data_IF_989195527203
#
_entry.id   IF_989195527203
#
_cell.length_a   1.000
_cell.length_b   1.000
_cell.length_c   1.000
_cell.angle_alpha   90.00
_cell.angle_beta   90.00
_cell.angle_gamma   90.00
#
_symmetry.space_group_name_H-M   'P 1'
#
loop_
_entity.id
_entity.type
_entity.pdbx_description
1 polymer ?
#
# COMPACT_ATOMS: atom_id res chain seq x y z
N UNK A 1 32.23 -6.45 38.74
CA UNK A 1 30.98 -5.41 38.26
C UNK A 1 31.25 -5.40 36.54
N UNK A 2 30.31 -6.44 36.27
CA UNK A 2 30.06 -6.73 34.93
C UNK A 2 29.12 -5.68 34.14
N UNK A 3 29.69 -3.99 33.65
CA UNK A 3 28.84 -3.32 32.83
C UNK A 3 28.63 -3.98 31.77
N UNK A 4 27.16 -3.79 31.54
CA UNK A 4 26.42 -4.65 30.47
C UNK A 4 26.73 -3.71 29.29
N UNK A 5 27.33 -3.84 28.26
CA UNK A 5 27.40 -3.21 26.95
C UNK A 5 26.29 -2.94 26.19
N UNK A 6 25.78 -1.44 26.13
CA UNK A 6 24.60 -1.22 25.92
C UNK A 6 24.08 -1.77 23.96
N UNK A 7 23.33 -2.34 24.07
CA UNK A 7 22.82 -3.12 23.19
C UNK A 7 22.93 -1.91 21.69
N UNK A 8 23.88 -3.12 20.68
CA UNK A 8 24.51 -2.02 19.31
C UNK A 8 23.09 -0.98 18.78
N UNK A 9 21.36 -1.97 18.99
CA UNK A 9 20.11 -1.71 17.95
C UNK A 9 19.59 -0.06 18.87
N UNK A 10 19.95 -0.38 20.31
CA UNK A 10 19.42 0.73 21.66
C UNK A 10 19.82 1.67 20.95
N UNK A 11 21.37 1.68 21.01
CA UNK A 11 22.17 2.82 20.45
C UNK A 11 22.08 3.32 19.21
N UNK A 12 21.74 2.52 18.24
CA UNK A 12 21.45 3.44 16.87
C UNK A 12 19.81 4.01 17.28
N UNK A 13 19.14 3.26 17.91
CA UNK A 13 17.63 4.47 18.01
C UNK A 13 17.87 5.47 18.77
N UNK A 14 18.92 5.40 19.85
CA UNK A 14 19.28 6.95 20.35
C UNK A 14 19.64 7.52 19.77
N UNK A 15 20.78 7.28 18.26
CA UNK A 15 20.46 8.61 17.64
C UNK A 15 19.91 8.83 16.46
N UNK A 16 19.01 8.06 16.24
CA UNK A 16 18.16 8.66 15.25
C UNK A 16 16.81 9.18 16.00
N UNK A 17 16.49 9.25 17.35
CA UNK A 17 15.72 9.77 17.88
C UNK A 17 16.61 11.00 18.34
N UNK A 18 17.88 11.22 18.51
CA UNK A 18 18.50 12.84 18.62
C UNK A 18 18.70 13.23 17.40
N UNK A 19 18.86 12.84 16.09
CA UNK A 19 18.66 13.45 15.19
C UNK A 19 16.85 14.30 14.75
N UNK A 20 16.06 13.31 14.72
CA UNK A 20 14.68 13.76 14.33
C UNK A 20 14.45 14.72 15.43
N UNK A 21 15.22 15.13 16.57
CA UNK A 21 15.06 16.14 17.61
C UNK A 21 14.84 17.26 16.82
N UNK A 22 15.85 17.58 15.82
CA UNK A 22 16.61 18.47 15.35
C UNK A 22 17.38 19.73 16.10
N UNK A 23 18.17 18.99 17.41
CA UNK A 23 18.43 19.92 18.78
C UNK A 23 19.99 19.17 18.50
N UNK A 24 20.79 18.42 17.52
CA UNK A 24 21.68 18.13 17.55
C UNK A 24 22.58 18.92 17.50
N UNK A 25 23.53 18.47 19.03
CA UNK A 25 25.09 19.81 18.52
C UNK A 25 26.39 18.91 17.71
N UNK A 26 26.86 20.55 17.34
CA UNK A 26 28.23 19.55 16.45
C UNK A 26 29.27 18.45 17.52
N UNK A 27 29.38 18.37 18.74
CA UNK A 27 29.72 17.46 19.83
C UNK A 27 29.25 16.41 19.49
N UNK A 28 27.60 15.93 19.64
CA UNK A 28 27.01 14.47 19.23
C UNK A 28 27.16 13.92 18.18
N UNK A 29 27.03 15.12 17.25
CA UNK A 29 27.51 14.55 15.62
C UNK A 29 28.86 13.80 15.40
N UNK A 30 29.78 14.47 16.01
CA UNK A 30 31.78 13.92 16.01
C UNK A 30 31.36 12.93 16.68
N UNK A 31 30.22 12.17 18.08
CA UNK A 31 30.78 11.32 18.81
C UNK A 31 29.31 10.03 18.06
N UNK A 32 27.99 10.62 17.17
CA UNK A 32 27.95 10.15 15.96
C UNK A 32 28.51 9.23 14.91
N UNK A 33 29.36 10.09 14.04
CA UNK A 33 30.10 9.73 13.42
C UNK A 33 31.55 8.42 13.55
N UNK A 34 31.44 8.84 15.00
CA UNK A 34 32.87 7.78 15.84
C UNK A 34 32.21 6.57 15.84
N UNK A 35 31.06 6.84 16.61
CA UNK A 35 30.53 5.43 16.71
C UNK A 35 29.99 4.69 15.62
N UNK A 36 29.57 5.26 14.68
CA UNK A 36 29.29 4.57 13.12
C UNK A 36 29.95 3.81 12.80
N UNK A 37 31.59 4.58 12.96
CA UNK A 37 32.45 4.42 12.17
C UNK A 37 33.30 3.05 12.75
N UNK A 38 32.91 2.74 14.28
CA UNK A 38 33.48 2.09 15.24
C UNK A 38 33.43 0.74 14.41
N UNK A 39 32.44 0.12 13.94
CA UNK A 39 32.27 -1.62 13.48
C UNK A 39 31.03 -1.53 12.12
N UNK A 40 31.03 -2.48 11.19
CA UNK A 40 30.15 -2.53 10.01
C UNK A 40 28.88 -3.12 10.80
N UNK A 41 29.02 -3.25 12.25
CA UNK A 41 27.63 -3.62 12.80
C UNK A 41 26.88 -2.71 13.12
N UNK A 42 27.60 -1.23 13.47
CA UNK A 42 26.71 -0.53 14.28
C UNK A 42 26.22 0.17 12.57
N UNK A 43 27.03 0.46 11.68
CA UNK A 43 26.61 1.03 10.57
C UNK A 43 25.11 -0.05 10.07
N UNK A 44 25.01 -1.43 10.24
CA UNK A 44 24.28 -1.96 9.85
C UNK A 44 22.66 -2.17 10.69
N UNK A 45 22.93 -1.65 12.05
CA UNK A 45 21.97 -1.94 13.13
C UNK A 45 21.35 -0.29 13.20
N UNK A 46 22.27 0.96 12.67
CA UNK A 46 21.54 2.02 12.28
C UNK A 46 21.03 2.03 11.31
N UNK A 47 21.53 1.54 10.16
CA UNK A 47 20.34 1.40 8.99
C UNK A 47 19.51 1.07 9.20
N UNK A 48 18.97 -0.24 9.95
CA UNK A 48 18.10 -1.10 9.67
C UNK A 48 16.49 -0.35 11.00
N UNK A 49 17.44 0.19 12.28
CA UNK A 49 16.44 1.44 12.37
C UNK A 49 15.98 2.69 11.67
N UNK A 50 16.83 3.17 10.98
CA UNK A 50 16.62 4.35 10.28
C UNK A 50 15.39 3.90 9.58
N UNK A 51 15.35 2.45 8.86
CA UNK A 51 14.28 2.10 7.74
C UNK A 51 13.05 2.00 8.74
N UNK A 52 13.43 1.41 9.59
CA UNK A 52 12.17 0.89 10.49
C UNK A 52 11.35 2.44 11.16
N UNK A 53 12.21 3.11 11.31
CA UNK A 53 11.91 5.12 11.48
C UNK A 53 10.99 5.17 10.49
N UNK A 54 11.55 5.17 9.30
CA UNK A 54 10.90 6.09 8.06
C UNK A 54 9.35 5.35 7.46
N UNK A 55 9.62 3.99 7.78
CA UNK A 55 8.40 2.91 7.52
C UNK A 55 7.20 3.72 8.41
N UNK A 56 7.60 4.26 10.15
CA UNK A 56 6.39 4.95 10.94
C UNK A 56 6.72 6.50 11.16
N UNK A 57 6.91 7.17 9.40
CA UNK A 57 6.53 8.27 9.58
C UNK A 57 5.07 8.46 8.90
N UNK A 58 4.16 8.64 10.35
CA UNK A 58 2.69 9.41 9.78
C UNK A 58 3.02 10.47 10.10
N UNK A 59 1.83 11.17 9.22
CA UNK A 59 1.67 12.37 8.62
C UNK A 59 1.93 13.80 9.86
N UNK A 60 2.39 14.85 9.64
CA UNK A 60 2.55 15.65 10.16
C UNK A 60 1.81 16.43 10.92
N UNK A 61 0.48 15.96 11.22
CA UNK A 61 -0.80 16.56 11.78
C UNK A 61 -0.86 16.12 13.34
N UNK A 62 0.29 15.39 13.17
CA UNK A 62 0.43 14.67 15.33
C UNK A 62 1.50 15.41 15.79
N UNK A 63 2.75 16.06 15.09
CA UNK A 63 4.02 16.29 16.09
C UNK A 63 3.42 17.72 16.80
N UNK A 64 2.54 18.38 16.97
CA UNK A 64 1.61 19.26 17.86
C UNK A 64 1.60 18.61 19.08
N UNK A 65 0.92 17.59 19.48
CA UNK A 65 0.45 16.75 20.40
C UNK A 65 1.31 16.06 21.07
N UNK A 66 2.79 15.60 20.30
CA UNK A 66 3.73 15.15 21.38
C UNK A 66 4.67 15.83 21.07
N UNK A 67 4.74 16.56 20.94
CA UNK A 67 5.82 18.01 22.00
C UNK A 67 5.39 18.59 22.65
N UNK A 68 3.86 18.46 22.89
CA UNK A 68 3.49 19.01 24.45
C UNK A 68 3.54 18.29 25.56
N UNK A 69 3.81 16.71 25.25
CA UNK A 69 3.07 15.89 26.64
C UNK A 69 5.28 15.77 27.04
N UNK A 70 6.10 16.12 25.94
CA UNK A 70 7.23 15.84 26.23
C UNK A 70 8.02 16.89 27.52
N UNK A 71 7.92 18.03 27.15
CA UNK A 71 7.71 19.12 27.82
C UNK A 71 7.63 19.36 29.62
N UNK A 72 6.31 18.08 29.59
CA UNK A 72 5.80 18.55 31.15
C UNK A 72 6.51 17.34 31.84
N UNK A 73 7.09 16.19 31.19
CA UNK A 73 7.44 15.22 31.50
C UNK A 73 8.94 15.03 32.41
N UNK A 74 9.76 16.26 31.64
CA UNK A 74 11.33 16.16 32.13
C UNK A 74 11.50 17.16 33.65
N UNK A 75 10.37 17.33 34.90
CA UNK A 75 10.56 17.62 35.85
C UNK A 75 10.15 17.11 36.82
N UNK A 76 10.08 16.01 36.66
CA UNK A 76 9.57 15.03 38.08
C UNK A 76 9.98 13.64 37.69
N UNK A 77 11.55 13.39 37.81
CA UNK A 77 12.01 12.10 38.40
C UNK A 77 12.49 11.72 39.59
N UNK A 78 11.58 11.06 39.96
CA UNK A 78 12.48 9.63 41.28
C UNK A 78 11.72 8.67 41.29
N UNK A 79 11.77 7.73 41.27
CA UNK A 79 11.00 5.96 41.75
C UNK A 79 9.77 5.90 40.26
N UNK A 80 9.99 5.29 39.56
CA UNK A 80 8.77 4.29 39.40
C UNK A 80 9.17 3.84 37.76
N UNK A 81 10.35 3.47 37.78
CA UNK A 81 11.13 3.06 36.27
C UNK A 81 10.65 2.12 35.95
N UNK A 82 9.67 0.81 36.60
CA UNK A 82 9.45 -0.42 36.53
C UNK A 82 8.50 -0.62 35.23
N UNK A 83 7.54 0.47 35.86
CA UNK A 83 5.64 0.17 35.55
C UNK A 83 5.65 0.70 33.67
N UNK A 84 6.38 2.12 33.42
CA UNK A 84 6.45 2.70 32.38
C UNK A 84 6.62 1.78 30.98
N UNK A 85 7.77 0.90 31.30
CA UNK A 85 8.99 0.39 30.13
C UNK A 85 7.43 -1.08 29.28
N UNK A 86 6.49 -1.70 30.67
CA UNK A 86 5.67 -2.56 29.69
C UNK A 86 4.67 -1.43 29.17
N UNK A 87 3.78 -0.47 29.97
CA UNK A 87 2.89 -0.05 29.14
C UNK A 87 3.30 1.14 27.84
N UNK A 88 4.61 1.63 27.79
CA UNK A 88 5.19 1.65 26.40
C UNK A 88 4.99 0.57 24.87
N UNK A 89 5.44 -0.34 25.59
CA UNK A 89 5.87 -1.90 24.58
C UNK A 89 4.24 -1.99 24.54
N UNK A 90 3.15 -2.38 25.48
CA UNK A 90 1.80 -2.60 25.33
C UNK A 90 1.14 -1.69 24.47
N UNK A 91 1.31 -0.14 24.72
CA UNK A 91 0.95 0.97 23.44
C UNK A 91 1.47 1.23 22.07
N UNK A 92 2.78 0.86 22.49
CA UNK A 92 3.38 0.20 20.95
C UNK A 92 2.91 -0.98 19.83
N UNK A 93 2.31 -2.03 20.58
CA UNK A 93 1.85 -3.63 20.23
C UNK A 93 0.77 -3.48 19.65
N UNK A 94 0.23 -2.54 20.68
CA UNK A 94 -1.08 -2.15 20.85
C UNK A 94 -1.59 -1.02 19.17
N UNK A 95 -0.75 -0.10 19.15
CA UNK A 95 -0.25 0.65 17.77
C UNK A 95 -0.59 -0.12 16.48
N UNK A 96 0.56 -1.19 16.69
CA UNK A 96 0.98 -2.33 15.42
C UNK A 96 0.02 -3.04 15.15
N UNK A 97 -0.55 -3.82 16.42
CA UNK A 97 -2.16 -4.89 15.84
C UNK A 97 -2.99 -4.12 15.34
N UNK A 98 -3.42 -2.36 15.60
CA UNK A 98 -4.45 -1.82 15.30
C UNK A 98 -4.26 -1.48 13.91
N UNK A 99 -2.86 -1.54 13.21
CA UNK A 99 -3.14 -0.91 12.09
C UNK A 99 -3.25 -1.49 10.45
N UNK A 100 -3.68 -1.22 9.63
CA UNK A 100 -4.61 -2.20 8.70
C UNK A 100 -3.63 -3.31 8.11
N UNK A 101 -2.41 -2.23 7.57
CA UNK A 101 -0.89 -3.22 7.24
C UNK A 101 -0.91 -4.52 8.16
N UNK A 102 -0.91 -4.74 9.23
CA UNK A 102 -0.38 -5.38 9.87
C UNK A 102 -1.68 -7.12 9.52
N UNK A 103 -3.16 -6.47 9.83
CA UNK A 103 -4.13 -7.23 9.90
C UNK A 103 -3.45 -7.64 8.26
N UNK A 104 -3.52 -7.01 7.28
CA UNK A 104 -3.54 -7.99 6.20
C UNK A 104 -2.41 -8.53 5.88
N UNK A 105 -1.26 -8.36 6.44
CA UNK A 105 -0.36 -9.19 6.55
C UNK A 105 -0.63 -10.60 7.11
N UNK A 106 -0.75 -10.90 8.62
CA UNK A 106 -1.64 -11.79 9.17
C UNK A 106 -2.31 -12.66 8.65
N UNK A 107 -3.42 -12.18 7.44
CA UNK A 107 -4.40 -12.47 6.49
C UNK A 107 -4.34 -13.02 5.38
N UNK A 108 -3.49 -12.52 4.73
CA UNK A 108 -3.19 -12.78 3.60
C UNK A 108 -1.77 -13.80 3.33
N UNK A 109 -2.53 -14.86 2.15
CA UNK A 109 -1.99 -16.07 2.11
C UNK A 109 -1.31 -16.00 0.52
N UNK A 110 -1.26 -14.72 -0.14
CA UNK A 110 -0.72 -14.46 -1.27
C UNK A 110 -1.01 -12.97 -1.53
N UNK A 111 0.62 -12.21 -1.82
CA UNK A 111 0.58 -10.73 -1.45
C UNK A 111 2.00 -10.37 -2.67
N UNK A 112 1.84 -9.55 -3.39
CA UNK A 112 2.23 -8.72 -4.11
C UNK A 112 3.52 -7.27 -3.69
N UNK A 113 4.33 -7.39 -3.90
CA UNK A 113 5.16 -5.50 -3.85
C UNK A 113 5.08 -5.04 -4.68
N UNK A 114 6.07 -4.60 -5.77
CA UNK A 114 5.72 -3.82 -7.14
C UNK A 114 6.10 -4.52 -8.31
N UNK A 115 5.84 -5.56 -8.14
CA UNK A 115 5.48 -6.50 -9.74
C UNK A 115 4.35 -7.39 -9.37
N UNK A 116 3.92 -7.14 -10.72
CA UNK A 116 2.31 -8.54 -11.10
C UNK A 116 3.07 -9.63 -10.47
N UNK A 117 1.94 -10.95 -10.09
CA UNK A 117 2.09 -11.92 -9.77
C UNK A 117 1.20 -12.93 -10.72
N UNK A 118 1.43 -14.11 -10.76
CA UNK A 118 0.21 -14.65 -11.24
C UNK A 118 0.70 -16.52 -9.94
N UNK A 119 -0.65 -16.33 -9.61
CA UNK A 119 -0.84 -17.73 -8.76
C UNK A 119 -1.94 -18.69 -9.44
N UNK A 120 -1.52 -19.97 -9.50
CA UNK A 120 -1.84 -20.80 -9.58
C UNK A 120 -3.22 -21.46 -8.32
N UNK A 121 -4.29 -21.93 -8.20
CA UNK A 121 -4.94 -21.90 -7.12
C UNK A 121 -5.23 -23.50 -7.53
N UNK A 122 -5.89 -23.97 -6.50
CA UNK A 122 -5.58 -26.00 -5.89
C UNK A 122 -7.07 -26.37 -7.02
N UNK A 123 -8.12 -25.49 -7.07
CA UNK A 123 -9.14 -25.76 -8.19
C UNK A 123 -8.62 -25.63 -9.85
N UNK A 124 -7.61 -25.47 -10.03
CA UNK A 124 -7.33 -24.98 -11.46
C UNK A 124 -7.81 -23.72 -12.24
N UNK A 125 -8.35 -23.05 -11.38
CA UNK A 125 -8.09 -21.04 -12.04
C UNK A 125 -6.79 -20.91 -11.23
N UNK A 126 -6.93 -19.43 -11.96
CA UNK A 126 -5.35 -18.79 -12.04
C UNK A 126 -5.98 -17.40 -11.59
N UNK A 127 -4.96 -16.80 -10.33
CA UNK A 127 -5.40 -15.12 -9.87
C UNK A 127 -4.16 -14.38 -10.24
N UNK A 128 -4.07 -13.46 -11.29
CA UNK A 128 -3.12 -12.54 -11.51
C UNK A 128 -3.04 -11.33 -10.25
N UNK A 129 -2.31 -11.00 -9.63
CA UNK A 129 -2.23 -10.28 -8.37
C UNK A 129 -1.54 -8.57 -9.28
N UNK A 130 -2.22 -7.91 -9.22
CA UNK A 130 -0.87 -6.28 -9.64
C UNK A 130 -0.36 -5.99 -8.74
N UNK A 131 0.55 -5.14 -8.59
CA UNK A 131 1.66 -4.43 -7.83
C UNK A 131 0.96 -4.44 -6.56
N UNK A 132 1.14 -4.27 -4.90
CA UNK A 132 0.59 -3.79 -4.02
C UNK A 132 -0.67 -4.33 -3.84
N UNK A 133 -0.55 -5.89 -4.10
CA UNK A 133 -2.16 -6.84 -3.88
C UNK A 133 -2.24 -7.51 -3.19
N UNK A 134 -3.01 -7.84 -2.24
CA UNK A 134 -3.19 -8.94 -1.43
C UNK A 134 -4.45 -9.81 -1.04
N UNK A 135 -4.25 -11.08 -1.40
CA UNK A 135 -5.70 -12.27 -1.36
C UNK A 135 -5.25 -13.28 0.02
N UNK A 136 -6.33 -13.62 0.44
CA UNK A 136 -6.61 -14.34 1.47
C UNK A 136 -7.53 -15.52 0.46
N UNK A 137 -7.10 -16.94 1.04
CA UNK A 137 -7.75 -18.03 -0.01
C UNK A 137 -8.31 -19.10 0.92
N UNK A 138 -9.58 -19.32 1.04
CA UNK A 138 -10.35 -20.33 1.92
C UNK A 138 -11.32 -21.46 0.77
N UNK A 139 -10.66 -21.94 0.55
CA UNK A 139 -11.42 -23.35 0.02
C UNK A 139 -12.24 -24.68 0.68
N UNK A 140 -12.97 -24.92 0.46
CA UNK A 140 -13.79 -25.77 1.22
C UNK A 140 -14.09 -26.74 0.33
N UNK A 141 -14.95 -28.14 0.71
CA UNK A 141 -15.46 -28.99 -0.36
C UNK A 141 -16.52 -28.01 -0.72
N UNK A 142 -17.62 -27.38 -0.59
CA UNK A 142 -18.63 -26.52 -0.86
C UNK A 142 -18.47 -25.31 -1.61
N UNK A 143 -16.84 -24.52 -1.17
CA UNK A 143 -17.05 -22.98 -1.82
C UNK A 143 -15.81 -23.09 -2.23
N UNK A 144 -15.38 -21.74 -3.07
CA UNK A 144 -14.32 -21.91 -3.55
C UNK A 144 -14.27 -20.16 -3.25
N UNK A 145 -13.61 -20.11 -1.42
CA UNK A 145 -13.65 -18.45 -1.38
C UNK A 145 -12.25 -17.69 -1.28
N UNK A 146 -12.68 -16.56 -2.15
CA UNK A 146 -11.38 -15.93 -1.94
C UNK A 146 -11.69 -14.10 -1.56
N UNK A 147 -10.66 -13.85 -0.66
CA UNK A 147 -11.29 -11.98 0.15
C UNK A 147 -9.73 -11.70 -0.74
N UNK A 148 -9.89 -10.62 -1.24
CA UNK A 148 -9.38 -9.58 -2.01
C UNK A 148 -9.31 -8.37 -0.97
N UNK A 149 -8.14 -8.58 0.27
CA UNK A 149 -7.93 -7.90 1.60
C UNK A 149 -7.52 -6.15 0.96
N UNK A 150 -6.83 -6.50 -0.52
CA UNK A 150 -6.27 -5.06 -0.55
C UNK A 150 -5.52 -5.22 -2.39
N UNK A 151 -5.97 -4.04 -3.00
CA UNK A 151 -5.10 -3.77 -4.18
C UNK A 151 -6.23 -4.02 -5.60
N UNK A 152 -5.54 -5.00 -6.31
CA UNK A 152 -6.27 -5.31 -7.85
C UNK A 152 -5.94 -7.02 -7.97
N UNK A 153 -7.21 -7.22 -8.89
CA UNK A 153 -6.75 -8.83 -9.21
C UNK A 153 -7.59 -9.29 -10.20
N UNK A 154 -7.19 -9.82 -11.21
CA UNK A 154 -7.62 -10.26 -12.33
C UNK A 154 -7.88 -12.15 -12.13
N UNK A 155 -8.90 -12.53 -11.96
CA UNK A 155 -9.65 -13.75 -11.47
C UNK A 155 -9.68 -14.62 -13.15
N UNK A 156 -8.89 -15.36 -13.42
CA UNK A 156 -9.20 -16.30 -14.34
C UNK A 156 -10.00 -18.01 -13.79
N UNK A 157 -11.34 -17.89 -13.98
CA UNK A 157 -12.02 -18.75 -12.75
C UNK A 157 -12.21 -20.36 -13.82
N UNK A 158 -11.73 -21.36 -13.80
CA UNK A 158 -11.76 -22.83 -13.96
C UNK A 158 -13.88 -23.12 -13.82
N UNK A 159 -14.01 -23.65 -14.26
CA UNK A 159 -15.43 -24.20 -14.63
C UNK A 159 -15.77 -24.96 -13.49
N UNK A 160 -16.19 -25.20 -12.55
CA UNK A 160 -16.94 -25.81 -11.89
C UNK A 160 -18.45 -25.37 -11.06
N UNK A 161 -19.40 -25.93 -12.30
CA UNK A 161 -20.79 -25.34 -11.30
C UNK A 161 -21.46 -26.18 -9.97
N UNK A 162 -20.86 -27.02 -9.69
CA UNK A 162 -20.89 -27.72 -8.08
C UNK A 162 -20.68 -26.90 -7.01
N UNK A 163 -19.29 -26.32 -6.82
CA UNK A 163 -18.79 -25.12 -5.93
C UNK A 163 -18.98 -23.78 -6.81
N UNK A 164 -19.62 -22.94 -6.23
CA UNK A 164 -19.07 -21.50 -6.54
C UNK A 164 -18.04 -20.75 -6.22
N UNK A 165 -17.56 -19.85 -7.33
CA UNK A 165 -15.94 -19.58 -6.98
C UNK A 165 -16.88 -18.04 -6.25
N UNK A 166 -16.48 -17.30 -5.10
CA UNK A 166 -16.50 -15.97 -4.26
C UNK A 166 -15.82 -15.49 -4.38
N UNK A 167 -15.45 -14.35 -4.47
CA UNK A 167 -14.52 -13.02 -4.42
C UNK A 167 -15.46 -11.70 -3.67
N UNK A 168 -14.88 -11.99 -2.26
CA UNK A 168 -15.05 -10.76 -1.11
C UNK A 168 -14.36 -9.59 -1.28
N UNK A 169 -14.60 -8.54 -1.47
CA UNK A 169 -13.60 -7.51 -1.23
C UNK A 169 -14.11 -6.48 0.49
N UNK A 170 -13.94 -5.29 0.81
CA UNK A 170 -14.43 -4.94 2.17
C UNK A 170 -15.79 -5.08 2.89
N UNK A 171 -17.06 -4.93 1.62
CA UNK A 171 -18.03 -5.40 2.14
C UNK A 171 -18.87 -5.91 0.82
N UNK A 172 -18.15 -6.07 -0.12
CA UNK A 172 -19.26 -6.94 -1.67
C UNK A 172 -18.88 -8.13 -1.97
N UNK A 173 -19.58 -8.75 -2.28
CA UNK A 173 -19.09 -10.57 -2.88
C UNK A 173 -19.98 -10.30 -4.74
N UNK A 174 -18.49 -11.04 -5.25
CA UNK A 174 -19.12 -11.71 -6.31
C UNK A 174 -18.99 -12.97 -6.49
N UNK A 175 -19.97 -13.62 -7.12
CA UNK A 175 -20.51 -14.79 -7.27
C UNK A 175 -19.84 -15.22 -8.86
N UNK A 176 -19.57 -15.92 -9.02
CA UNK A 176 -19.01 -16.25 -10.43
C UNK A 176 -18.73 -17.86 -10.54
N UNK A 177 -19.37 -18.52 -11.93
CA UNK A 177 -18.76 -19.96 -11.76
C UNK A 177 -17.91 -20.37 -13.25
N UNK A 178 -17.87 -19.51 -13.80
CA UNK A 178 -16.27 -20.02 -14.90
C UNK A 178 -16.31 -18.80 -15.94
N UNK A 179 -15.40 -17.55 -15.29
CA UNK A 179 -15.64 -16.43 -16.12
C UNK A 179 -13.57 -15.76 -15.97
N UNK A 180 -13.67 -14.62 -16.15
CA UNK A 180 -12.54 -13.83 -16.56
C UNK A 180 -13.08 -12.67 -16.38
N UNK A 181 -12.82 -12.11 -15.03
CA UNK A 181 -12.89 -10.41 -14.61
C UNK A 181 -12.27 -9.96 -13.61
N UNK A 182 -12.28 -9.09 -13.29
CA UNK A 182 -11.22 -7.78 -12.66
C UNK A 182 -11.83 -7.29 -11.18
N UNK A 183 -11.25 -7.24 -10.11
CA UNK A 183 -11.59 -6.83 -9.15
C UNK A 183 -11.01 -5.77 -9.14
N UNK A 184 -11.06 -4.23 -8.60
CA UNK A 184 -10.05 -3.79 -8.12
C UNK A 184 -10.87 -2.85 -6.99
N UNK A 185 -9.46 -3.06 -5.72
CA UNK A 185 -10.04 -2.30 -4.16
C UNK A 185 -9.78 -1.08 -3.90
N UNK A 186 -9.87 -0.12 -4.14
CA UNK A 186 -9.17 1.26 -4.24
C UNK A 186 -10.02 1.82 -2.84
N UNK A 187 -9.15 2.53 -2.49
CA UNK A 187 -9.55 3.47 -0.66
C UNK A 187 -10.93 4.13 -1.19
N UNK A 188 -11.59 4.67 -2.34
CA UNK A 188 -12.51 5.20 -2.14
C UNK A 188 -13.93 4.35 -2.64
N UNK A 189 -13.49 3.50 -3.74
CA UNK A 189 -14.25 2.96 -4.68
C UNK A 189 -13.91 1.24 -4.71
N UNK A 190 -14.54 0.15 -4.73
CA UNK A 190 -14.60 -0.94 -5.54
C UNK A 190 -15.09 -1.15 -6.94
N UNK A 191 -14.36 -2.05 -8.13
CA UNK A 191 -14.94 -2.29 -9.20
C UNK A 191 -14.92 -3.41 -10.09
N UNK A 192 -15.96 -3.73 -10.78
CA UNK A 192 -15.49 -5.11 -10.79
C UNK A 192 -16.26 -5.09 -12.31
N UNK A 193 -15.00 -5.59 -13.36
CA UNK A 193 -15.01 -5.73 -14.58
C UNK A 193 -15.48 -7.05 -15.38
N UNK A 194 -15.73 -7.34 -16.31
CA UNK A 194 -16.18 -8.85 -17.14
C UNK A 194 -15.27 -8.85 -18.23
N UNK A 195 -14.21 -9.45 -18.14
CA UNK A 195 -13.92 -9.72 -19.33
C UNK A 195 -14.11 -10.82 -20.70
N UNK A 196 -14.21 -11.63 -20.05
CA UNK A 196 -15.39 -12.84 -20.52
C UNK A 196 -16.41 -13.74 -19.42
N UNK A 197 -17.62 -14.02 -19.90
CA UNK A 197 -18.79 -14.52 -19.45
C UNK A 197 -19.40 -13.69 -18.13
N UNK A 198 -20.05 -14.16 -17.19
CA UNK A 198 -21.20 -13.41 -16.36
C UNK A 198 -20.93 -13.73 -15.14
N UNK A 199 -20.89 -12.88 -14.26
CA UNK A 199 -20.54 -12.92 -12.88
C UNK A 199 -22.15 -12.09 -12.43
N UNK A 200 -22.27 -12.21 -10.61
CA UNK A 200 -23.39 -11.97 -10.19
C UNK A 200 -22.21 -11.09 -8.87
N UNK A 201 -22.61 -10.02 -8.70
CA UNK A 201 -21.89 -8.68 -8.24
C UNK A 201 -23.21 -8.32 -6.56
N UNK A 202 -22.83 -9.07 -5.70
CA UNK A 202 -24.07 -8.57 -4.27
C UNK A 202 -22.98 -7.16 -3.82
N UNK A 203 -23.77 -6.08 -3.84
CA UNK A 203 -22.91 -4.67 -3.48
C UNK A 203 -23.61 -4.87 -2.16
N UNK A 204 -23.03 -4.09 -1.21
CA UNK A 204 -23.05 -3.45 0.05
C UNK A 204 -24.68 -2.69 0.60
N UNK A 205 -25.22 -2.09 -0.35
CA UNK A 205 -26.37 -1.73 -0.40
C UNK A 205 -27.71 -3.06 -0.54
N UNK A 206 -27.04 -3.91 -1.51
CA UNK A 206 -28.32 -4.68 -1.78
C UNK A 206 -27.33 -6.28 -2.13
N UNK A 207 -27.23 -6.67 -0.49
CA UNK A 207 -26.76 -8.24 -0.86
C UNK A 207 -27.80 -9.32 -0.80
N UNK A 208 -29.23 -9.28 -1.22
CA UNK A 208 -29.94 -10.18 -1.52
C UNK A 208 -30.11 -10.40 -3.22
N UNK A 209 -30.43 -9.05 -3.39
CA UNK A 209 -30.17 -9.28 -5.11
C UNK A 209 -29.04 -8.58 -6.03
N UNK A 210 -28.48 -9.89 -6.45
CA UNK A 210 -27.20 -9.29 -7.34
C UNK A 210 -27.21 -8.71 -8.44
N UNK A 211 -26.60 -7.54 -8.94
CA UNK A 211 -26.58 -6.93 -10.29
C UNK A 211 -25.62 -8.29 -11.22
N UNK A 212 -26.47 -8.29 -11.99
CA UNK A 212 -25.50 -9.21 -13.20
C UNK A 212 -25.22 -8.35 -14.04
N UNK A 213 -23.45 -8.54 -14.59
CA UNK A 213 -22.12 -8.37 -15.15
C UNK A 213 -22.16 -9.08 -16.24
N UNK A 214 -22.17 -9.01 -17.13
CA UNK A 214 -21.61 -9.92 -18.84
C UNK A 214 -20.38 -9.22 -19.20
N UNK A 215 -20.03 -9.93 -20.14
CA UNK A 215 -18.42 -9.34 -20.70
C UNK A 215 -19.27 -8.12 -21.28
N UNK A 216 -17.72 -7.11 -21.19
CA UNK A 216 -17.60 -6.10 -21.43
C UNK A 216 -18.53 -4.81 -20.17
N UNK A 217 -18.49 -5.11 -19.65
CA UNK A 217 -19.61 -4.45 -18.44
C UNK A 217 -19.28 -4.28 -17.37
N UNK A 218 -19.22 -2.85 -16.75
CA UNK A 218 -18.01 -2.89 -15.86
C UNK A 218 -19.42 -2.22 -14.46
N UNK A 219 -19.12 -2.73 -13.02
CA UNK A 219 -20.02 -2.13 -12.11
C UNK A 219 -18.94 -1.41 -11.13
N UNK A 220 -18.95 -0.48 -10.52
CA UNK A 220 -18.40 0.13 -9.48
C UNK A 220 -19.68 0.83 -8.43
N UNK A 221 -18.73 0.49 -7.17
CA UNK A 221 -19.51 0.89 -5.54
C UNK A 221 -18.74 1.37 -4.60
N UNK A 222 -19.33 1.88 -4.06
CA UNK A 222 -18.72 2.49 -2.34
C UNK A 222 -19.55 1.59 -1.09
N UNK A 223 -19.70 1.75 -0.24
CA UNK A 223 -20.21 1.68 1.46
C UNK A 223 -21.60 2.56 1.20
N UNK A 224 -22.18 2.94 -0.07
CA UNK A 224 -23.25 3.71 0.44
C UNK A 224 -23.64 4.27 -1.09
N UNK A 225 -23.06 3.82 -1.93
CA UNK A 225 -23.14 4.45 -3.13
C UNK A 225 -22.81 3.51 -4.43
N UNK A 226 -24.08 2.91 -5.23
CA UNK A 226 -23.64 1.84 -6.49
C UNK A 226 -23.57 2.77 -7.78
N UNK A 227 -23.07 2.93 -8.56
CA UNK A 227 -22.80 3.55 -9.64
C UNK A 227 -23.63 2.63 -10.83
N UNK A 228 -24.05 3.50 -11.99
CA UNK A 228 -24.61 2.79 -13.03
C UNK A 228 -23.21 1.96 -13.65
N UNK A 229 -23.89 0.83 -14.33
CA UNK A 229 -22.97 -0.33 -14.91
C UNK A 229 -22.68 0.60 -16.21
N UNK A 230 -21.07 0.53 -16.36
CA UNK A 230 -20.68 1.32 -17.27
C UNK A 230 -20.99 -0.11 -18.62
N UNK A 231 -21.14 0.02 -20.00
CA UNK A 231 -21.13 -0.87 -21.12
C UNK A 231 -20.28 -0.33 -22.22
N UNK A 232 -20.24 -1.84 -23.15
CA UNK A 232 -19.50 -2.03 -23.98
C UNK A 232 -17.86 -1.52 -24.34
N UNK A 233 -17.05 -2.40 -22.72
CA UNK A 233 -15.78 -1.86 -22.79
C UNK A 233 -15.10 -2.99 -23.34
N UNK A 234 -14.20 -2.69 -24.04
CA UNK A 234 -13.44 -3.70 -25.09
C UNK A 234 -12.61 -4.60 -23.55
N UNK A 235 -13.06 -6.21 -24.18
CA UNK A 235 -12.38 -7.09 -23.22
C UNK A 235 -10.60 -6.99 -23.00
N UNK A 236 -10.45 -6.22 -24.15
CA UNK A 236 -8.81 -6.26 -24.10
C UNK A 236 -8.27 -4.83 -23.25
N UNK A 237 -9.18 -3.77 -22.91
CA UNK A 237 -9.35 -2.87 -22.21
C UNK A 237 -9.26 -3.29 -20.32
N UNK A 238 -10.09 -4.15 -20.49
CA UNK A 238 -10.42 -4.82 -19.15
C UNK A 238 -8.77 -5.54 -18.14
N UNK A 239 -8.43 -5.04 -17.18
CA UNK A 239 -7.16 -5.35 -16.49
C UNK A 239 -5.56 -5.33 -17.74
N UNK A 240 -5.45 -3.94 -18.27
CA UNK A 240 -4.16 -4.27 -18.97
C UNK A 240 -3.47 -4.23 -18.41
N UNK A 241 -2.92 -3.68 -17.46
CA UNK A 241 -2.06 -3.82 -16.05
C UNK A 241 -1.70 -5.71 -16.12
N UNK A 242 -2.24 -6.21 -16.71
CA UNK A 242 -2.04 -7.70 -15.98
C UNK A 242 -1.13 -7.92 -17.48
N UNK A 243 -1.19 -7.15 -18.39
CA UNK A 243 -0.10 -7.40 -19.87
C UNK A 243 0.83 -6.17 -19.87
N UNK A 244 1.31 -5.92 -18.74
CA UNK A 244 2.46 -4.77 -18.60
C UNK A 244 2.05 -3.19 -19.21
N UNK A 245 0.93 -2.46 -19.33
CA UNK A 245 0.45 -1.18 -19.68
C UNK A 245 -0.31 -0.91 -18.38
N UNK A 246 -0.49 0.33 -18.29
CA UNK A 246 -1.34 0.96 -17.81
C UNK A 246 -2.07 2.95 -17.78
N UNK A 247 -3.22 2.27 -18.21
CA UNK A 247 -4.52 3.03 -18.55
C UNK A 247 -4.28 4.29 -17.41
N UNK A 248 -3.98 5.70 -17.70
CA UNK A 248 -4.55 6.95 -17.25
C UNK A 248 -5.74 7.63 -18.24
N UNK A 249 -6.72 7.81 -17.44
CA UNK A 249 -7.69 8.48 -18.24
C UNK A 249 -7.92 9.88 -17.28
N UNK A 250 -8.02 11.28 -17.99
CA UNK A 250 -8.61 12.11 -17.02
C UNK A 250 -8.20 12.00 -16.17
N UNK A 251 -6.89 11.52 -15.37
CA UNK A 251 -6.31 11.72 -14.20
C UNK A 251 -5.56 12.77 -13.47
N UNK A 252 -6.26 12.83 -12.38
CA UNK A 252 -4.73 14.51 -12.03
C UNK A 252 -3.64 13.70 -11.97
N UNK A 253 -2.78 14.91 -11.43
CA UNK A 253 -1.19 14.61 -10.91
C UNK A 253 -1.20 13.54 -10.19
N UNK A 254 -1.85 13.95 -8.99
CA UNK A 254 -1.85 12.73 -7.62
C UNK A 254 -2.04 11.51 -8.18
N UNK A 255 -3.32 11.66 -8.86
CA UNK A 255 -3.69 9.67 -8.98
C UNK A 255 -2.76 9.72 -9.95
N UNK A 256 -2.34 9.97 -10.97
CA UNK A 256 -1.20 9.44 -11.64
C UNK A 256 -0.13 9.20 -11.11
N UNK A 257 0.27 10.00 -10.47
CA UNK A 257 1.73 9.44 -9.86
C UNK A 257 1.29 8.44 -8.78
N UNK A 258 0.25 8.46 -8.36
CA UNK A 258 0.03 7.26 -7.31
C UNK A 258 -0.08 5.79 -7.81
N UNK A 259 -1.08 6.33 -9.16
CA UNK A 259 -1.10 5.05 -9.75
C UNK A 259 0.15 4.04 -10.91
N UNK A 260 1.43 5.08 -11.07
CA UNK A 260 2.48 4.58 -11.51
C UNK A 260 3.13 4.16 -10.15
N UNK A 261 3.69 4.87 -9.03
CA UNK A 261 4.28 5.02 -7.53
C UNK A 261 4.24 3.47 -7.34
N UNK A 262 3.08 2.96 -7.46
CA UNK A 262 2.88 1.42 -7.00
C UNK A 262 4.03 0.12 -7.77
N UNK A 263 3.88 0.25 -9.28
CA UNK A 263 5.05 -0.18 -9.68
C UNK A 263 6.23 0.42 -9.78
N UNK A 264 7.14 1.32 -8.51
CA UNK A 264 7.90 1.51 -8.53
C UNK A 264 8.54 0.86 -6.88
N UNK A 265 10.35 1.18 -6.88
CA UNK A 265 10.76 1.12 -5.63
C UNK A 265 10.93 2.04 -5.14
N UNK A 266 10.75 2.50 -4.04
CA UNK A 266 11.21 4.04 -3.61
C UNK A 266 10.25 4.59 -3.76
N UNK A 267 10.08 5.62 -3.13
CA UNK A 267 8.40 7.22 -2.56
C UNK A 267 8.68 7.96 -3.80
N UNK A 268 7.63 8.70 -3.79
CA UNK A 268 7.42 9.26 -5.01
C UNK A 268 6.66 10.65 -3.91
N UNK A 269 7.38 11.38 -3.97
CA UNK A 269 6.69 12.69 -3.45
C UNK A 269 5.73 13.82 -4.16
N UNK A 270 4.79 14.53 -4.06
CA UNK A 270 4.83 15.79 -4.71
C UNK A 270 4.94 17.09 -3.83
N UNK A 271 5.57 17.89 -4.29
CA UNK A 271 5.81 19.01 -3.41
C UNK A 271 5.17 20.27 -3.93
N UNK A 272 4.77 21.14 -2.87
CA UNK A 272 4.37 22.83 -3.30
C UNK A 272 2.64 22.12 -4.20
N UNK A 273 2.51 22.90 -4.97
CA UNK A 273 1.15 23.27 -5.71
C UNK A 273 0.93 22.44 -6.62
N UNK A 274 -0.20 21.39 -6.71
CA UNK A 274 -0.20 20.37 -7.36
C UNK A 274 -1.44 21.05 -8.53
N UNK A 275 -1.24 21.57 -9.94
CA UNK A 275 -1.59 21.96 -11.22
C UNK A 275 -2.88 20.96 -11.49
N UNK A 276 -3.90 21.45 -10.77
CA UNK A 276 -5.24 21.14 -10.93
C UNK A 276 -6.01 21.03 -12.29
N UNK A 277 -5.64 22.03 -12.84
CA UNK A 277 -6.24 22.51 -14.32
C UNK A 277 -5.35 21.08 -15.49
N UNK A 278 -4.19 20.44 -15.20
CA UNK A 278 -4.08 19.27 -16.24
C UNK A 278 -4.38 17.85 -15.73
N UNK A 279 -5.16 17.45 -16.95
CA UNK A 279 -5.73 16.52 -16.69
C UNK A 279 -4.29 14.82 -17.33
N UNK A 280 -4.01 13.57 -17.00
CA UNK A 280 -3.69 13.49 -17.48
C UNK A 280 -3.82 12.11 -18.54
N UNK A 281 -3.96 11.77 -19.67
CA UNK A 281 -4.40 10.67 -20.12
C UNK A 281 -3.75 10.19 -21.15
N UNK A 282 -3.30 8.72 -21.29
CA UNK A 282 -2.04 8.32 -21.49
C UNK A 282 -2.14 6.75 -21.39
N UNK A 283 -1.24 5.46 -22.08
CA UNK A 283 -0.77 4.55 -21.53
C UNK A 283 0.55 4.44 -21.47
N UNK A 284 1.18 3.85 -20.61
CA UNK A 284 2.12 4.04 -19.44
C UNK A 284 2.78 2.34 -19.13
N UNK A 285 4.09 2.44 -19.19
CA UNK A 285 4.61 0.87 -19.45
C UNK A 285 4.94 0.56 -17.90
N UNK A 286 4.11 0.14 -17.53
CA UNK A 286 4.81 -0.28 -16.11
C UNK A 286 6.14 -0.96 -15.15
N UNK A 287 6.86 -1.66 -16.13
CA UNK A 287 7.86 -1.99 -16.54
C UNK A 287 9.08 -0.89 -16.36
N UNK A 288 8.50 0.48 -16.78
CA UNK A 288 9.46 1.84 -16.99
C UNK A 288 9.31 3.03 -16.09
N UNK A 289 8.71 2.83 -14.74
CA UNK A 289 7.76 3.68 -14.07
C UNK A 289 8.71 4.98 -13.87
N UNK A 290 9.97 4.78 -13.76
CA UNK A 290 10.59 6.34 -13.67
C UNK A 290 10.24 6.91 -15.51
N UNK A 291 10.17 6.18 -16.23
CA UNK A 291 10.50 7.19 -17.34
C UNK A 291 8.89 7.72 -17.74
N UNK A 292 7.74 7.07 -16.84
CA UNK A 292 6.08 7.35 -16.76
C UNK A 292 6.33 8.81 -15.99
N UNK A 293 6.71 8.71 -14.78
CA UNK A 293 7.00 9.51 -13.79
C UNK A 293 7.46 11.00 -14.42
N UNK A 294 8.85 10.69 -15.48
CA UNK A 294 9.18 11.69 -16.15
C UNK A 294 8.33 12.86 -17.17
N UNK A 295 7.68 12.19 -18.09
CA UNK A 295 6.81 12.36 -19.05
C UNK A 295 5.55 12.66 -18.52
N UNK A 296 5.18 12.68 -17.17
CA UNK A 296 4.22 13.33 -16.62
C UNK A 296 4.79 14.36 -16.05
N UNK A 297 6.19 14.44 -15.73
CA UNK A 297 6.72 15.72 -15.09
C UNK A 297 6.55 16.88 -16.19
N UNK A 298 7.10 16.45 -17.22
CA UNK A 298 7.91 17.36 -18.19
C UNK A 298 6.20 18.20 -18.92
N UNK A 299 5.14 16.79 -18.84
CA UNK A 299 3.40 17.38 -19.72
C UNK A 299 3.16 18.38 -18.68
N UNK A 300 3.70 18.58 -17.23
CA UNK A 300 2.99 18.94 -16.15
C UNK A 300 3.46 20.29 -15.51
N UNK A 301 4.46 20.52 -15.98
CA UNK A 301 5.03 21.33 -15.89
C UNK A 301 6.44 21.73 -14.52
N UNK A 302 6.64 20.17 -14.14
CA UNK A 302 7.33 19.95 -13.06
C UNK A 302 8.49 18.92 -13.13
N UNK A 303 9.50 19.74 -12.04
CA UNK A 303 10.85 19.26 -12.09
C UNK A 303 10.96 17.89 -11.18
N UNK A 304 11.87 16.98 -11.82
CA UNK A 304 11.97 15.86 -10.90
C UNK A 304 12.89 16.03 -10.25
N UNK A 305 13.09 16.07 -8.41
CA UNK A 305 14.52 15.58 -7.85
C UNK A 305 14.90 14.30 -7.87
N UNK A 306 15.98 13.61 -7.64
CA UNK A 306 16.19 12.14 -7.31
C UNK A 306 16.78 12.78 -6.00
N UNK A 307 16.63 11.77 -4.38
CA UNK A 307 16.92 11.94 -3.13
C UNK A 307 17.98 10.38 -3.17
N UNK A 308 18.73 10.32 -2.53
CA UNK A 308 18.93 9.01 -1.45
C UNK A 308 17.85 8.19 -1.37
N UNK A 309 18.22 6.84 -1.50
CA UNK A 309 17.22 5.80 -0.96
C UNK A 309 15.70 5.84 -1.73
N UNK A 310 16.57 6.00 -3.08
CA UNK A 310 15.70 5.23 -4.53
C UNK A 310 14.27 6.91 -4.35
N UNK A 311 14.25 7.34 -3.57
CA UNK A 311 13.28 8.69 -3.31
C UNK A 311 13.18 9.49 -4.43
N UNK A 312 11.99 9.94 -5.33
CA UNK A 312 11.53 10.83 -6.03
C UNK A 312 10.71 12.08 -5.63
N UNK A 313 10.96 13.57 -6.17
CA UNK A 313 10.54 14.54 -5.53
C UNK A 313 9.53 15.01 -6.83
N UNK A 314 8.38 15.45 -7.20
CA UNK A 314 7.86 16.01 -8.22
C UNK A 314 7.87 17.38 -7.01
N UNK A 315 8.57 18.87 -7.91
CA UNK A 315 8.07 19.62 -7.75
C UNK A 315 8.31 20.77 -9.16
N UNK A 316 7.53 21.73 -8.31
CA UNK A 316 6.98 23.28 -9.48
C UNK A 316 8.50 23.46 -10.24
N UNK A 317 8.43 24.03 -11.23
CA UNK A 317 10.01 24.34 -11.65
C UNK A 317 10.18 26.25 -11.02
#
# INVERSE_FOLDING_TARGET
MTQTQPDIAETARHWIVRMASGEMTEDELAQFRTWRAASPEHNTAFEQERRLWRALRISPAQDHAVRASWKRMSQKRTLKAGLFSLTAIAASAAIFLYTPALKIWLQADQWTGTTIRTVALADGSQVVLDSDSAIAIHFTPNHRDITLLRGNALFKVHHDSTRPFRVTDQDGRIEDVGTVFEVRDAPARVTVSVSQGLVDVYTPRDRSVPARLREGERLAYTNGTVFPIERNIPPDEIAIWSRGDLTLDNATLADAVHAISRYRRGAVYIWGEIPTARRISGVFRIDQPDEALSTIAATTGMTILHLPGNIMVLRRA
#
